data_IF_069653487033
#
_entry.id   IF_069653487033
#
_cell.length_a   1.000
_cell.length_b   1.000
_cell.length_c   1.000
_cell.angle_alpha   90.00
_cell.angle_beta   90.00
_cell.angle_gamma   90.00
#
_symmetry.space_group_name_H-M   'P 1'
#
loop_
_entity.id
_entity.type
_entity.pdbx_description
1 polymer ?
#
# COMPACT_ATOMS: atom_id res chain seq x y z
N UNK A 1 30.06 -8.67 -7.84
CA UNK A 1 28.92 -8.17 -6.62
C UNK A 1 28.74 -9.46 -5.57
N UNK A 2 29.12 -8.57 -4.29
CA UNK A 2 28.79 -9.88 -3.23
C UNK A 2 27.01 -10.30 -3.34
N UNK A 3 26.64 -11.25 -3.58
CA UNK A 3 25.30 -11.62 -3.07
C UNK A 3 24.78 -10.71 -2.19
N UNK A 4 23.92 -10.03 -2.47
CA UNK A 4 23.25 -9.26 -1.08
C UNK A 4 22.56 -10.02 -0.20
N UNK A 5 22.52 -10.37 1.21
CA UNK A 5 22.42 -11.17 2.17
C UNK A 5 20.93 -11.02 2.54
N UNK A 6 19.76 -11.44 3.28
CA UNK A 6 18.80 -10.45 3.66
C UNK A 6 19.65 -10.65 5.17
N UNK A 7 18.93 -9.39 6.07
CA UNK A 7 19.51 -8.49 7.03
C UNK A 7 18.10 -8.17 8.02
N UNK A 8 18.32 -8.63 9.47
CA UNK A 8 17.23 -8.27 10.27
C UNK A 8 18.08 -7.80 11.60
N UNK A 9 17.05 -6.63 12.16
CA UNK A 9 17.54 -6.12 13.35
C UNK A 9 16.64 -6.10 14.03
N UNK A 10 16.57 -6.01 15.62
CA UNK A 10 15.77 -5.35 16.66
C UNK A 10 15.84 -4.19 16.91
N UNK A 11 14.66 -3.16 16.64
CA UNK A 11 14.92 -1.73 16.48
C UNK A 11 15.02 -1.22 18.77
N UNK A 12 14.94 0.03 18.77
CA UNK A 12 15.08 0.48 20.08
C UNK A 12 13.60 0.42 20.85
N UNK A 13 12.71 0.40 19.90
CA UNK A 13 11.12 0.16 20.66
C UNK A 13 10.35 -0.97 20.22
N UNK A 14 11.52 -1.89 19.96
CA UNK A 14 11.20 -3.75 20.39
C UNK A 14 10.51 -4.04 18.74
N UNK A 15 10.35 -3.26 18.15
CA UNK A 15 10.15 -3.62 16.29
C UNK A 15 11.57 -4.24 15.76
N UNK A 16 10.75 -5.46 14.91
CA UNK A 16 11.52 -5.52 14.03
C UNK A 16 11.99 -4.98 12.46
N UNK A 17 13.34 -5.07 12.01
CA UNK A 17 13.77 -4.61 11.13
C UNK A 17 14.06 -5.46 10.18
N UNK A 18 13.58 -5.95 9.16
CA UNK A 18 13.89 -6.63 8.17
C UNK A 18 14.20 -6.46 6.60
N UNK A 19 15.70 -6.51 5.88
CA UNK A 19 15.80 -6.25 4.87
C UNK A 19 16.39 -6.62 4.20
N UNK A 20 16.30 -7.01 2.34
CA UNK A 20 16.67 -7.45 1.52
C UNK A 20 16.50 -7.16 0.35
N UNK A 21 17.52 -6.79 -0.60
CA UNK A 21 17.23 -5.33 -1.85
C UNK A 21 16.48 -4.23 -1.78
N UNK A 22 15.01 -4.45 -2.21
CA UNK A 22 14.09 -3.18 -2.15
C UNK A 22 13.07 -3.68 -1.55
N UNK A 23 13.47 -4.80 -0.75
CA UNK A 23 12.55 -5.35 0.60
C UNK A 23 12.69 -4.78 1.43
N UNK A 24 12.01 -4.10 2.57
CA UNK A 24 11.69 -3.01 3.56
C UNK A 24 11.30 -2.95 4.55
N UNK A 25 11.10 -3.78 5.57
CA UNK A 25 10.37 -4.60 6.55
C UNK A 25 10.01 -3.85 7.81
N UNK A 26 8.84 -2.78 8.43
CA UNK A 26 9.12 -2.95 10.06
C UNK A 26 8.25 -3.67 10.06
N UNK A 27 8.14 -4.76 11.27
CA UNK A 27 7.28 -5.54 12.26
C UNK A 27 7.03 -5.33 13.08
N UNK A 28 5.46 -5.56 14.14
CA UNK A 28 5.56 -5.30 15.16
C UNK A 28 4.65 -6.53 15.47
N UNK A 29 4.65 -6.68 16.96
CA UNK A 29 3.83 -8.37 17.02
C UNK A 29 3.72 -8.03 18.59
N UNK A 30 2.30 -8.18 19.40
CA UNK A 30 2.25 -7.87 20.37
C UNK A 30 1.08 -9.44 20.72
N UNK A 31 1.85 -10.46 21.65
CA UNK A 31 1.41 -11.84 22.32
C UNK A 31 1.77 -12.03 23.00
N UNK A 32 2.25 -13.53 23.36
CA UNK A 32 2.97 -14.13 24.38
C UNK A 32 4.40 -14.67 23.75
N UNK A 33 5.48 -14.61 24.50
CA UNK A 33 6.90 -13.94 23.93
C UNK A 33 7.29 -14.99 23.34
N UNK A 34 7.26 -16.37 23.87
CA UNK A 34 7.34 -17.57 23.22
C UNK A 34 6.71 -17.60 21.26
N UNK A 35 5.58 -17.09 21.49
CA UNK A 35 4.53 -17.44 20.44
C UNK A 35 5.11 -16.37 19.03
N UNK A 36 5.52 -15.00 19.50
CA UNK A 36 5.97 -14.17 19.02
C UNK A 36 7.88 -14.55 18.06
N UNK A 37 8.46 -14.83 19.24
CA UNK A 37 9.84 -15.37 18.59
C UNK A 37 9.94 -16.65 17.81
N UNK A 38 8.70 -17.86 18.06
CA UNK A 38 8.54 -19.14 16.85
C UNK A 38 7.61 -17.85 15.57
N UNK A 39 6.64 -17.29 15.66
CA UNK A 39 6.21 -16.29 14.69
C UNK A 39 7.73 -15.87 13.52
N UNK A 40 8.27 -14.62 14.42
CA UNK A 40 9.49 -14.30 13.79
C UNK A 40 10.09 -14.96 13.24
N UNK A 41 10.84 -16.38 13.86
CA UNK A 41 11.53 -17.30 13.54
C UNK A 41 11.06 -18.07 12.27
N UNK A 42 9.85 -18.24 12.01
CA UNK A 42 9.26 -18.90 10.87
C UNK A 42 9.42 -17.73 9.91
N UNK A 43 8.86 -16.49 10.00
CA UNK A 43 8.86 -15.48 9.20
C UNK A 43 9.76 -15.07 8.77
N UNK A 44 11.19 -14.98 9.26
CA UNK A 44 12.68 -15.13 8.71
C UNK A 44 12.59 -16.27 8.20
N UNK A 45 12.50 -16.86 8.16
CA UNK A 45 12.91 -18.14 7.33
C UNK A 45 12.41 -18.13 5.90
N UNK A 46 11.38 -17.80 5.69
CA UNK A 46 10.35 -17.16 4.70
C UNK A 46 11.17 -15.94 3.94
N UNK A 47 11.17 -14.93 4.50
CA UNK A 47 12.02 -13.74 4.15
C UNK A 47 12.99 -13.93 3.10
N UNK A 48 14.21 -14.50 3.68
CA UNK A 48 15.43 -15.39 2.92
C UNK A 48 15.22 -15.22 1.61
N UNK A 49 14.41 -16.25 1.63
CA UNK A 49 13.81 -17.06 0.21
C UNK A 49 12.69 -16.23 -1.03
N UNK A 50 12.38 -14.85 -0.59
CA UNK A 50 11.11 -14.24 -1.74
C UNK A 50 12.09 -13.63 -2.60
N UNK A 51 12.87 -12.63 -2.46
CA UNK A 51 13.48 -11.96 -3.28
C UNK A 51 13.82 -12.79 -4.35
N UNK A 52 14.76 -13.79 -4.65
CA UNK A 52 15.37 -14.92 -5.24
C UNK A 52 14.39 -15.45 -6.02
N UNK A 53 13.02 -16.05 -5.20
CA UNK A 53 11.76 -16.34 -6.17
C UNK A 53 11.00 -15.48 -7.20
N UNK A 54 10.93 -14.12 -6.73
CA UNK A 54 10.21 -13.11 -7.36
C UNK A 54 10.92 -12.47 -8.07
N UNK A 55 12.96 -12.55 -8.42
CA UNK A 55 14.09 -11.71 -9.38
C UNK A 55 14.05 -13.09 -10.71
N UNK A 56 13.44 -14.61 -10.21
CA UNK A 56 13.12 -15.36 -11.14
C UNK A 56 12.04 -15.24 -12.19
N UNK A 57 11.12 -14.63 -11.57
CA UNK A 57 9.54 -14.28 -12.01
C UNK A 57 9.82 -12.92 -12.75
N UNK A 58 10.80 -12.18 -12.71
CA UNK A 58 10.39 -10.75 -12.97
C UNK A 58 10.18 -10.15 -14.13
N UNK A 59 11.03 -11.09 -15.13
CA UNK A 59 10.24 -10.55 -16.64
C UNK A 59 8.62 -11.11 -17.05
N UNK A 60 8.24 -12.08 -15.97
CA UNK A 60 6.65 -12.13 -16.49
C UNK A 60 5.76 -11.05 -15.30
N UNK A 61 6.26 -10.56 -13.96
CA UNK A 61 5.84 -9.87 -13.45
C UNK A 61 5.67 -8.19 -13.58
N UNK A 62 6.72 -8.03 -14.74
CA UNK A 62 6.94 -6.75 -14.94
C UNK A 62 6.09 -6.38 -16.44
N UNK A 63 5.39 -7.38 -16.70
CA UNK A 63 4.35 -7.61 -17.85
C UNK A 63 3.43 -6.77 -17.59
N UNK A 64 2.37 -6.07 -18.85
CA UNK A 64 0.63 -5.29 -18.65
C UNK A 64 0.01 -6.78 -18.24
N UNK A 65 -0.98 -6.68 -17.42
CA UNK A 65 -1.80 -7.68 -16.91
C UNK A 65 -3.01 -7.66 -17.95
N UNK A 66 -3.09 -8.60 -18.24
CA UNK A 66 -4.55 -8.80 -19.09
C UNK A 66 -5.65 -9.99 -18.69
N UNK A 67 -5.06 -10.79 -18.38
CA UNK A 67 -5.97 -12.12 -17.81
C UNK A 67 -4.47 -12.59 -16.18
N UNK A 68 -5.47 -13.82 -16.13
CA UNK A 68 -4.82 -14.52 -15.22
C UNK A 68 -3.65 -15.26 -15.30
N UNK A 69 -2.42 -15.27 -14.75
CA UNK A 69 -1.25 -16.19 -15.27
C UNK A 69 -1.14 -16.60 -14.26
N UNK A 70 -0.05 -17.96 -14.35
CA UNK A 70 0.34 -19.06 -13.11
C UNK A 70 1.32 -18.69 -12.82
N UNK A 71 1.73 -18.54 -11.64
CA UNK A 71 3.01 -18.28 -10.63
C UNK A 71 3.74 -19.29 -9.78
N UNK A 72 4.86 -19.41 -9.78
CA UNK A 72 5.51 -19.90 -8.96
C UNK A 72 5.48 -19.59 -7.62
N UNK A 73 5.91 -18.72 -7.52
CA UNK A 73 5.92 -17.77 -6.31
C UNK A 73 4.76 -17.66 -5.69
N UNK A 74 4.28 -18.12 -4.35
CA UNK A 74 3.07 -17.77 -3.65
C UNK A 74 2.58 -16.23 -3.58
N UNK A 75 3.84 -15.40 -3.48
CA UNK A 75 4.07 -13.78 -3.35
C UNK A 75 3.71 -13.36 -5.06
N UNK A 76 4.44 -14.14 -6.06
CA UNK A 76 4.08 -13.27 -7.72
C UNK A 76 2.57 -13.66 -7.81
N UNK A 77 2.53 -14.84 -8.06
CA UNK A 77 0.90 -15.31 -7.53
C UNK A 77 -0.30 -14.05 -6.78
N UNK A 78 0.04 -13.65 -5.98
CA UNK A 78 -0.53 -12.63 -4.73
C UNK A 78 -0.51 -11.69 -5.98
N UNK A 79 0.61 -10.76 -6.00
CA UNK A 79 0.48 -9.80 -6.70
C UNK A 79 -0.24 -9.91 -7.79
N UNK A 80 -0.34 -10.81 -8.68
CA UNK A 80 -1.21 -11.06 -9.87
C UNK A 80 -2.38 -11.68 -9.37
N UNK A 81 -3.36 -12.12 -8.54
CA UNK A 81 -4.42 -11.79 -8.22
C UNK A 81 -4.56 -10.38 -7.32
N UNK A 82 -3.85 -9.79 -7.01
CA UNK A 82 -4.16 -8.55 -6.80
C UNK A 82 -4.78 -7.57 -7.85
N UNK A 83 -3.87 -7.78 -8.79
CA UNK A 83 -3.84 -6.40 -9.89
C UNK A 83 -4.73 -6.86 -10.90
N UNK A 84 -5.55 -8.04 -10.61
CA UNK A 84 -6.27 -8.46 -11.85
C UNK A 84 -7.66 -7.84 -12.36
N UNK A 85 -8.32 -7.26 -10.86
CA UNK A 85 -9.64 -6.49 -11.13
C UNK A 85 -9.36 -5.50 -11.60
N UNK A 86 -7.93 -4.62 -11.81
CA UNK A 86 -8.12 -3.42 -12.31
C UNK A 86 -7.10 -3.87 -14.12
N UNK A 87 -7.24 -4.92 -14.83
CA UNK A 87 -6.63 -5.69 -15.87
C UNK A 87 -7.19 -5.00 -17.41
N UNK A 88 -8.18 -3.75 -16.72
CA UNK A 88 -8.99 -3.00 -18.23
C UNK A 88 -8.32 -1.67 -18.15
N UNK A 89 -7.56 -1.48 -17.53
CA UNK A 89 -6.32 -0.40 -17.53
C UNK A 89 -4.93 -0.97 -17.68
N UNK A 90 -4.11 0.26 -17.36
CA UNK A 90 -2.73 -0.51 -17.58
C UNK A 90 -2.39 -1.04 -15.79
N UNK A 91 -1.77 -2.02 -15.84
CA UNK A 91 -1.04 -1.96 -14.72
C UNK A 91 -0.48 -3.53 -14.88
N UNK A 92 0.39 -3.54 -14.04
CA UNK A 92 1.65 -4.59 -14.01
C UNK A 92 1.59 -5.31 -12.49
N UNK A 93 1.71 -6.62 -11.93
CA UNK A 93 1.97 -7.48 -11.12
C UNK A 93 3.18 -6.75 -9.65
N UNK A 94 3.64 -5.96 -10.55
CA UNK A 94 4.64 -5.12 -9.63
C UNK A 94 4.14 -3.78 -8.95
N UNK A 95 2.48 -3.41 -9.40
CA UNK A 95 1.69 -2.79 -8.18
C UNK A 95 1.52 -3.18 -6.90
N UNK A 96 1.70 -4.42 -7.16
CA UNK A 96 1.22 -5.16 -5.65
C UNK A 96 2.14 -5.84 -4.97
N UNK A 97 3.44 -5.60 -5.33
CA UNK A 97 4.71 -6.13 -4.64
C UNK A 97 4.72 -6.03 -3.23
N UNK A 98 4.59 -4.95 -2.80
CA UNK A 98 5.01 -4.61 -1.44
C UNK A 98 3.92 -5.16 -0.68
N UNK A 99 2.46 -5.08 -0.47
CA UNK A 99 1.91 -5.75 -0.09
C UNK A 99 1.40 -6.97 -0.43
N UNK A 100 1.96 -7.70 -1.35
CA UNK A 100 1.59 -9.57 -1.38
C UNK A 100 3.23 -9.76 -0.52
N UNK A 101 4.43 -9.19 -0.29
CA UNK A 101 5.00 -9.54 0.41
C UNK A 101 5.02 -9.42 1.96
N UNK A 102 4.20 -8.67 2.63
CA UNK A 102 3.57 -8.24 3.59
C UNK A 102 2.60 -9.25 3.89
N UNK A 103 1.89 -9.78 2.88
CA UNK A 103 0.39 -10.69 2.90
C UNK A 103 1.04 -12.17 3.46
N UNK A 104 1.93 -12.67 2.47
CA UNK A 104 3.03 -13.80 3.00
C UNK A 104 3.70 -14.25 4.07
N UNK A 105 4.13 -12.92 4.80
CA UNK A 105 4.23 -12.94 6.10
C UNK A 105 3.85 -13.01 7.44
N UNK A 106 2.83 -12.17 7.11
CA UNK A 106 1.56 -11.99 8.28
C UNK A 106 1.31 -13.04 8.43
N UNK A 107 0.71 -14.52 7.91
CA UNK A 107 0.80 -15.25 8.19
C UNK A 107 1.45 -15.92 9.44
N UNK A 108 2.78 -16.11 9.24
CA UNK A 108 3.41 -16.86 10.32
C UNK A 108 2.91 -16.10 11.82
N UNK A 109 2.16 -14.92 12.04
CA UNK A 109 2.02 -14.52 13.40
C UNK A 109 0.46 -14.66 13.51
N UNK A 110 -0.64 -14.57 12.27
CA UNK A 110 -1.60 -15.22 12.23
C UNK A 110 -2.17 -16.72 12.54
N UNK A 111 -0.95 -17.67 12.18
CA UNK A 111 -0.71 -19.12 13.01
C UNK A 111 -0.62 -19.25 14.55
N UNK A 112 -0.58 -18.24 15.20
CA UNK A 112 0.21 -18.41 16.81
C UNK A 112 -1.21 -17.92 17.54
N UNK A 113 -1.78 -18.70 18.14
CA UNK A 113 -3.56 -18.09 18.93
C UNK A 113 -2.79 -17.27 19.75
N UNK A 114 -1.47 -17.32 20.63
CA UNK A 114 -1.56 -16.05 21.33
C UNK A 114 -1.31 -14.85 20.77
N UNK A 115 -0.66 -14.66 19.29
CA UNK A 115 -0.61 -13.38 19.07
C UNK A 115 -1.99 -12.78 19.27
N UNK A 116 -2.21 -11.25 19.95
CA UNK A 116 -3.18 -10.94 20.19
C UNK A 116 -3.44 -9.62 18.48
N UNK A 117 -2.46 -8.89 18.13
CA UNK A 117 -1.99 -8.05 17.31
C UNK A 117 -0.70 -8.49 16.66
N UNK A 118 -0.70 -8.54 14.95
CA UNK A 118 0.73 -8.01 14.38
C UNK A 118 0.62 -7.27 13.27
N UNK A 119 1.68 -6.86 12.47
CA UNK A 119 1.25 -5.86 11.76
C UNK A 119 3.16 -5.66 10.80
N UNK A 120 2.42 -5.98 9.28
CA UNK A 120 3.80 -6.09 9.00
C UNK A 120 4.18 -5.07 7.68
N UNK A 121 5.03 -4.14 7.51
CA UNK A 121 4.95 -2.18 7.03
C UNK A 121 6.16 -2.77 5.96
N UNK A 122 5.50 -2.57 4.43
CA UNK A 122 6.59 -2.84 3.71
C UNK A 122 6.92 -1.74 3.18
N UNK A 123 6.86 -0.28 3.92
CA UNK A 123 6.86 0.83 2.91
C UNK A 123 5.99 1.74 2.97
N UNK A 124 4.92 1.91 3.27
CA UNK A 124 3.58 2.21 3.40
C UNK A 124 2.46 1.23 3.16
N UNK A 125 2.45 -0.04 2.71
CA UNK A 125 2.11 -0.94 2.35
C UNK A 125 1.87 -2.22 3.72
N UNK A 126 0.69 -2.29 4.53
CA UNK A 126 0.51 -2.95 5.76
C UNK A 126 -0.36 -4.26 5.66
N UNK A 127 0.33 -5.25 6.09
CA UNK A 127 -0.60 -6.29 6.25
C UNK A 127 -0.70 -6.39 7.91
N UNK A 128 -1.90 -7.06 8.73
CA UNK A 128 -1.93 -7.09 9.58
C UNK A 128 -3.15 -8.30 10.12
N UNK A 129 -2.43 -8.85 12.12
CA UNK A 129 -3.32 -9.46 12.09
C UNK A 129 -3.91 -9.09 13.33
N UNK A 130 -4.74 -9.54 13.72
CA UNK A 130 -6.21 -8.99 14.75
C UNK A 130 -7.04 -10.16 15.25
N UNK A 131 -6.47 -10.63 16.36
CA UNK A 131 -7.57 -11.37 17.46
C UNK A 131 -8.68 -10.24 17.90
N UNK A 132 -9.93 -11.17 17.95
CA UNK A 132 -10.76 -10.63 18.50
C UNK A 132 -11.09 -9.93 19.67
N UNK A 133 -11.44 -8.82 20.16
CA UNK A 133 -11.28 -7.73 20.65
C UNK A 133 -10.05 -7.12 20.80
N UNK A 134 -9.07 -6.63 19.53
CA UNK A 134 -8.03 -6.46 19.45
C UNK A 134 -8.02 -5.04 18.75
N UNK A 135 -7.23 -3.93 18.49
CA UNK A 135 -7.56 -3.30 17.42
C UNK A 135 -6.46 -2.15 17.48
N UNK A 136 -5.85 -1.46 15.57
CA UNK A 136 -4.98 -0.79 15.44
C UNK A 136 -6.06 0.54 15.38
N UNK A 137 -5.41 1.68 15.72
CA UNK A 137 -5.13 2.90 14.66
C UNK A 137 -4.55 3.40 14.36
N UNK A 138 -4.82 3.73 12.98
CA UNK A 138 -3.94 4.21 11.80
C UNK A 138 -4.21 5.68 12.01
N UNK A 139 -2.80 6.26 11.77
CA UNK A 139 -2.72 8.02 11.25
C UNK A 139 -2.52 7.94 10.25
N UNK A 140 -3.54 9.10 9.95
CA UNK A 140 -2.78 10.02 8.40
C UNK A 140 -1.39 10.49 8.32
N UNK A 141 -0.67 10.01 7.11
CA UNK A 141 0.59 11.19 6.97
C UNK A 141 -0.16 11.55 5.51
N UNK A 142 -0.66 13.00 5.48
CA UNK A 142 -0.42 13.28 3.96
C UNK A 142 0.65 14.25 3.58
N UNK A 143 1.37 14.41 4.47
CA UNK A 143 2.50 15.46 3.66
C UNK A 143 3.71 14.45 4.53
N UNK A 144 4.53 13.72 3.89
CA UNK A 144 6.07 12.58 4.44
C UNK A 144 7.05 14.07 4.54
N UNK A 145 6.77 15.36 4.05
CA UNK A 145 7.90 16.08 4.42
C UNK A 145 7.81 16.75 5.56
N UNK A 146 6.53 16.98 6.58
CA UNK A 146 5.77 17.16 7.70
C UNK A 146 4.81 16.18 8.04
N UNK A 147 5.38 14.86 9.16
CA UNK A 147 4.78 14.52 9.60
C UNK A 147 4.14 14.95 10.82
N UNK A 148 5.06 15.73 11.15
CA UNK A 148 4.44 16.46 12.39
C UNK A 148 3.10 17.61 12.50
N UNK A 149 2.82 18.05 11.65
CA UNK A 149 2.20 18.98 11.48
C UNK A 149 0.72 18.50 11.43
N UNK A 150 0.66 17.23 11.12
CA UNK A 150 -0.87 16.61 10.97
C UNK A 150 -1.40 15.32 11.75
N UNK A 151 -1.20 15.67 13.14
CA UNK A 151 -2.11 14.58 13.94
C UNK A 151 -3.57 15.53 14.16
N UNK A 152 -4.24 14.98 13.73
CA UNK A 152 -6.00 14.60 13.68
C UNK A 152 -6.38 13.50 12.89
N UNK A 153 -6.53 13.03 11.53
CA UNK A 153 -7.15 12.02 11.10
C UNK A 153 -6.57 10.56 11.70
N UNK A 154 -7.19 9.59 12.65
CA UNK A 154 -7.22 8.50 13.03
C UNK A 154 -8.43 7.82 12.66
N UNK A 155 -7.98 6.59 12.21
CA UNK A 155 -9.17 5.53 12.37
C UNK A 155 -8.95 4.23 12.77
N UNK A 156 -10.08 3.45 13.63
CA UNK A 156 -9.65 2.50 14.36
C UNK A 156 -10.37 1.70 13.58
N UNK A 157 -9.04 0.31 13.14
CA UNK A 157 -9.03 -1.10 12.74
C UNK A 157 -9.60 -2.27 13.70
N UNK A 158 -10.90 -2.55 14.08
CA UNK A 158 -10.84 -4.08 15.31
C UNK A 158 -11.04 -5.08 14.55
N UNK A 159 -10.99 -6.36 14.75
CA UNK A 159 -11.10 -7.61 14.21
C UNK A 159 -12.24 -7.85 13.94
N UNK A 160 -13.41 -7.40 13.91
CA UNK A 160 -14.57 -7.21 13.49
C UNK A 160 -14.66 -6.83 11.73
N UNK A 161 -14.43 -5.83 11.59
CA UNK A 161 -14.05 -5.43 10.34
C UNK A 161 -12.77 -6.51 9.61
N UNK A 162 -13.45 -5.86 8.25
CA UNK A 162 -13.02 -6.93 6.98
C UNK A 162 -11.65 -7.05 6.53
N UNK A 163 -11.10 -5.45 6.96
CA UNK A 163 -9.90 -5.07 6.99
C UNK A 163 -8.55 -5.76 7.38
N UNK A 164 -7.21 -6.23 6.60
CA UNK A 164 -6.18 -6.68 6.74
C UNK A 164 -5.78 -6.26 6.46
N UNK A 165 -5.49 -5.44 5.11
CA UNK A 165 -4.53 -4.60 4.25
C UNK A 165 -4.69 -3.10 4.45
N UNK A 166 -3.67 -2.32 4.46
CA UNK A 166 -4.07 -1.33 4.48
C UNK A 166 -2.43 -0.64 3.28
N UNK A 167 -2.80 0.50 2.48
CA UNK A 167 -1.99 0.73 1.62
C UNK A 167 -1.77 2.10 1.16
N UNK A 168 -0.64 3.14 0.99
CA UNK A 168 -1.22 4.27 0.52
C UNK A 168 0.38 4.86 -0.79
N UNK A 169 -0.46 5.11 -1.79
CA UNK A 169 0.39 5.76 -3.11
C UNK A 169 -0.36 7.06 -3.24
N UNK A 170 0.59 7.69 -4.39
CA UNK A 170 1.16 9.01 -4.59
C UNK A 170 2.28 9.75 -5.53
N UNK A 171 2.05 10.86 -5.65
CA UNK A 171 3.07 11.09 -6.47
C UNK A 171 4.00 11.28 -6.29
N UNK A 172 4.20 11.70 -4.55
CA UNK A 172 5.54 12.02 -4.02
C UNK A 172 5.87 10.43 -3.26
N UNK A 173 5.47 9.49 -3.47
CA UNK A 173 5.73 8.48 -2.57
C UNK A 173 6.57 7.55 -3.57
N UNK A 174 7.08 6.63 -2.74
CA UNK A 174 8.48 6.02 -3.65
C UNK A 174 8.31 5.84 -4.71
N UNK A 175 7.01 5.53 -5.28
CA UNK A 175 6.30 4.50 -6.41
C UNK A 175 6.17 5.73 -7.89
N UNK A 176 6.77 5.52 -8.91
CA UNK A 176 5.99 6.47 -9.67
C UNK A 176 4.47 6.20 -10.21
N UNK A 177 4.14 7.62 -9.82
CA UNK A 177 2.41 7.11 -10.10
C UNK A 177 1.94 8.20 -11.51
N UNK A 178 1.17 7.71 -12.32
CA UNK A 178 0.68 8.63 -13.47
C UNK A 178 -0.17 9.62 -13.04
N UNK A 179 -0.90 9.57 -12.26
CA UNK A 179 -1.93 10.42 -11.51
C UNK A 179 -1.37 12.05 -10.49
N UNK A 180 -1.89 12.43 -10.08
CA UNK A 180 -1.50 13.64 -9.02
C UNK A 180 -2.29 13.51 -7.92
N UNK A 181 -2.56 12.41 -7.02
CA UNK A 181 -2.53 12.68 -5.79
C UNK A 181 -1.66 12.74 -5.22
N UNK A 182 -1.53 13.85 -3.79
CA UNK A 182 -0.72 13.71 -3.13
C UNK A 182 -0.52 12.31 -2.03
N UNK A 183 -1.94 11.43 -2.00
CA UNK A 183 -1.63 11.07 -0.83
C UNK A 183 -3.16 9.88 -1.31
N UNK A 184 -3.21 9.01 -1.44
CA UNK A 184 -4.04 7.82 -1.96
C UNK A 184 -4.28 6.36 -0.52
N UNK A 185 -4.41 6.49 0.74
CA UNK A 185 -4.63 5.13 1.51
C UNK A 185 -6.08 4.58 1.13
N UNK A 186 -5.66 3.12 1.02
CA UNK A 186 -7.03 2.07 0.61
C UNK A 186 -6.50 1.33 1.70
N UNK A 187 -7.98 0.81 2.31
CA UNK A 187 -8.40 -0.37 2.75
C UNK A 187 -9.02 -1.23 2.21
N UNK A 188 -8.21 -3.08 2.42
CA UNK A 188 -9.03 -4.27 2.04
C UNK A 188 -8.66 -5.32 2.98
N UNK A 189 -9.03 -6.33 2.23
CA UNK A 189 -9.34 -7.62 3.05
C UNK A 189 -7.62 -8.27 3.29
N UNK A 190 -6.36 -8.00 2.39
CA UNK A 190 -5.44 -7.85 2.48
C UNK A 190 -4.69 -6.79 1.79
N UNK A 191 -2.90 -6.67 2.33
CA UNK A 191 -2.54 -5.89 1.87
C UNK A 191 -2.17 -5.64 0.14
N UNK A 192 -2.08 -7.02 -0.42
CA UNK A 192 -1.73 -7.34 -1.74
C UNK A 192 -2.97 -6.16 -3.07
N UNK A 193 -4.14 -6.76 -2.03
CA UNK A 193 -5.84 -5.59 -2.20
C UNK A 193 -5.14 -3.61 -2.52
N UNK A 194 -5.33 -3.82 -1.30
CA UNK A 194 -4.83 -2.36 -1.07
C UNK A 194 -3.64 -2.32 -1.97
N UNK A 195 -2.33 -2.02 -2.58
CA UNK A 195 -1.55 -1.78 -2.42
C UNK A 195 -2.05 -1.79 -4.32
N UNK A 196 -2.06 -2.64 -4.93
CA UNK A 196 -2.77 -2.36 -6.28
C UNK A 196 -4.07 -1.82 -6.05
N UNK A 197 -4.95 -1.21 -5.88
CA UNK A 197 -6.04 -0.57 -5.67
C UNK A 197 -5.17 1.19 -5.35
N UNK A 198 -4.62 1.07 -4.24
CA UNK A 198 -4.21 2.14 -4.10
C UNK A 198 -3.26 3.38 -4.99
N UNK A 199 -2.90 2.40 -6.12
CA UNK A 199 -1.76 2.64 -7.09
C UNK A 199 -2.75 2.87 -8.24
N UNK A 200 -4.01 2.44 -8.41
CA UNK A 200 -4.99 2.97 -9.53
C UNK A 200 -5.87 3.45 -9.18
N UNK A 201 -6.07 3.79 -8.19
CA UNK A 201 -7.02 5.18 -7.75
C UNK A 201 -6.20 6.36 -7.65
N UNK A 202 -5.08 6.54 -6.95
CA UNK A 202 -3.86 7.34 -7.25
C UNK A 202 -3.67 8.23 -8.78
N UNK A 203 -3.77 6.86 -9.29
CA UNK A 203 -3.96 7.10 -11.22
C UNK A 203 -4.85 7.49 -11.86
N UNK A 204 -5.97 7.44 -11.20
CA UNK A 204 -7.31 7.93 -11.50
C UNK A 204 -7.23 9.32 -11.09
N UNK A 205 -6.71 9.87 -10.25
CA UNK A 205 -6.71 11.05 -9.44
C UNK A 205 -5.91 12.19 -10.18
N UNK A 206 -6.80 12.17 -11.85
CA UNK A 206 -5.89 13.28 -12.69
C UNK A 206 -6.76 14.01 -13.35
N UNK A 207 -6.23 15.28 -13.86
CA UNK A 207 -6.53 16.32 -14.68
C UNK A 207 -5.12 16.80 -15.74
N UNK A 208 -5.68 17.38 -16.61
CA UNK A 208 -4.78 18.53 -17.47
C UNK A 208 -5.11 19.87 -16.87
N UNK A 209 -3.56 19.90 -16.81
CA UNK A 209 -3.30 22.03 -16.26
C UNK A 209 -1.43 21.98 -16.49
N UNK A 210 -1.00 23.22 -16.93
CA UNK A 210 0.75 23.75 -17.22
C UNK A 210 1.53 23.20 -16.09
N UNK A 211 0.70 23.59 -15.05
CA UNK A 211 1.60 23.55 -13.65
C UNK A 211 1.76 21.65 -13.51
N UNK A 212 1.38 20.95 -13.81
CA UNK A 212 1.43 19.22 -13.92
C UNK A 212 2.65 18.98 -14.85
N UNK A 213 3.75 18.41 -14.54
CA UNK A 213 4.73 18.42 -15.62
C UNK A 213 4.88 16.51 -15.32
N UNK A 214 5.17 16.44 -16.51
CA UNK A 214 5.64 14.69 -16.75
C UNK A 214 6.30 13.95 -17.45
N UNK A 215 7.01 13.02 -17.06
CA UNK A 215 7.87 12.97 -17.91
C UNK A 215 7.91 10.85 -18.40
N UNK A 216 8.27 10.50 -19.51
CA UNK A 216 8.62 9.35 -19.38
C UNK A 216 9.46 8.12 -17.86
N UNK A 217 8.80 6.94 -17.86
CA UNK A 217 9.56 6.68 -16.32
C UNK A 217 10.39 6.06 -17.01
N UNK A 218 10.83 5.85 -17.92
CA UNK A 218 12.14 4.90 -18.61
C UNK A 218 13.01 6.18 -18.54
N UNK A 219 12.80 7.26 -18.51
CA UNK A 219 13.76 8.52 -18.44
C UNK A 219 14.15 8.89 -16.76
N UNK A 220 13.60 8.61 -15.76
CA UNK A 220 13.70 8.68 -14.82
C UNK A 220 14.37 6.88 -13.76
N UNK A 221 13.71 6.18 -14.17
CA UNK A 221 14.15 5.24 -13.61
C UNK A 221 14.49 3.89 -14.76
N UNK A 222 15.67 3.49 -14.70
CA UNK A 222 15.63 2.29 -15.60
C UNK A 222 14.90 0.80 -14.96
N UNK A 223 14.95 -0.19 -16.59
CA UNK A 223 14.32 -1.02 -16.03
C UNK A 223 12.75 -1.02 -15.10
N UNK A 224 12.12 0.21 -15.24
CA UNK A 224 10.88 -0.04 -15.27
C UNK A 224 9.92 -0.63 -15.60
N UNK A 225 9.09 -1.45 -15.28
CA UNK A 225 7.77 -1.47 -15.56
C UNK A 225 6.75 -0.85 -16.26
N UNK A 226 6.78 0.48 -16.00
CA UNK A 226 6.01 1.55 -16.88
C UNK A 226 6.31 1.89 -18.26
N UNK A 227 8.27 1.59 -18.21
CA UNK A 227 8.62 1.99 -19.75
C UNK A 227 8.21 3.28 -19.92
N UNK A 228 7.58 3.70 -21.62
CA UNK A 228 7.48 5.35 -21.82
C UNK A 228 6.37 6.01 -21.22
N UNK A 229 5.25 5.55 -20.06
CA UNK A 229 4.63 6.40 -19.88
C UNK A 229 4.77 6.91 -19.22
N UNK A 230 4.00 8.43 -19.23
CA UNK A 230 4.34 9.83 -18.67
C UNK A 230 3.69 9.53 -17.09
N UNK A 231 4.60 9.98 -16.34
CA UNK A 231 4.85 9.65 -14.66
C UNK A 231 5.16 11.27 -14.21
N UNK A 232 4.09 11.92 -12.91
CA UNK A 232 4.32 12.84 -12.48
C UNK A 232 5.66 13.22 -11.89
N UNK A 233 6.19 14.15 -12.60
CA UNK A 233 7.18 15.06 -11.54
C UNK A 233 7.63 16.15 -11.34
N UNK A 234 6.28 16.54 -11.55
CA UNK A 234 5.54 17.38 -10.65
C UNK A 234 4.46 18.54 -10.41
N UNK A 235 3.85 18.65 -9.65
CA UNK A 235 2.40 18.91 -9.32
C UNK A 235 2.71 20.45 -8.93
N UNK A 236 2.25 21.68 -9.65
CA UNK A 236 2.10 23.01 -9.07
C UNK A 236 1.13 23.19 -8.35
N UNK A 237 0.45 24.48 -7.73
CA UNK A 237 -0.58 25.09 -7.41
C UNK A 237 -1.78 24.78 -8.37
N UNK A 238 -2.86 23.95 -8.70
CA UNK A 238 -4.52 23.88 -9.56
C UNK A 238 -5.22 24.99 -8.88
N UNK A 239 -6.16 25.32 -9.86
CA UNK A 239 -7.46 25.88 -9.27
C UNK A 239 -8.12 24.81 -8.66
N UNK A 240 -8.82 25.62 -7.41
CA UNK A 240 -9.32 24.64 -6.15
C UNK A 240 -10.80 23.71 -7.40
N UNK A 241 -11.68 24.02 -8.36
CA UNK A 241 -12.28 23.09 -9.69
C UNK A 241 -11.31 22.08 -9.96
N UNK A 242 -10.16 22.02 -10.66
CA UNK A 242 -9.65 20.99 -11.10
C UNK A 242 -9.18 19.85 -10.38
N UNK A 243 -8.69 20.66 -8.32
CA UNK A 243 -8.39 19.61 -7.80
C UNK A 243 -9.94 18.92 -7.25
N UNK A 244 -10.81 19.61 -6.99
CA UNK A 244 -12.21 18.84 -6.67
C UNK A 244 -12.37 17.46 -8.05
N UNK A 245 -12.15 18.35 -9.59
CA UNK A 245 -12.55 17.40 -10.26
C UNK A 245 -11.67 16.09 -10.77
N UNK A 246 -9.97 16.22 -9.82
CA UNK A 246 -9.22 14.90 -10.11
C UNK A 246 -9.74 14.28 -8.94
N UNK A 247 -10.27 14.90 -7.77
CA UNK A 247 -10.39 13.89 -6.33
C UNK A 247 -11.99 13.09 -6.77
N UNK A 248 -12.70 13.92 -7.66
CA UNK A 248 -13.74 13.19 -8.25
C UNK A 248 -13.78 11.72 -9.08
N UNK A 249 -12.07 12.00 -10.25
CA UNK A 249 -12.32 11.14 -10.93
C UNK A 249 -11.96 9.90 -10.18
N UNK A 250 -11.16 10.02 -8.76
CA UNK A 250 -10.38 9.25 -8.21
C UNK A 250 -11.45 8.64 -7.65
N UNK A 251 -12.24 9.20 -6.67
CA UNK A 251 -13.57 8.69 -5.90
C UNK A 251 -14.59 8.41 -7.07
N UNK A 252 -14.70 8.16 -8.10
CA UNK A 252 -15.84 7.68 -9.07
C UNK A 252 -14.93 6.15 -9.22
N UNK A 253 -13.63 5.95 -9.38
CA UNK A 253 -12.56 4.26 -9.80
C UNK A 253 -12.98 3.39 -7.96
N UNK A 254 -12.50 4.55 -7.17
CA UNK A 254 -12.88 4.04 -5.72
C UNK A 254 -14.15 3.53 -5.70
N UNK A 255 -14.76 4.17 -6.03
CA UNK A 255 -16.70 3.60 -5.54
C UNK A 255 -16.59 2.24 -6.54
N UNK A 256 -16.41 1.77 -7.31
CA UNK A 256 -16.30 0.77 -8.46
C UNK A 256 -15.72 -0.59 -7.49
N UNK A 257 -14.47 0.01 -7.45
CA UNK A 257 -13.87 -0.90 -6.99
C UNK A 257 -14.82 -1.54 -5.35
N UNK A 258 -15.55 -0.41 -4.36
CA UNK A 258 -15.86 -1.05 -3.63
C UNK A 258 -17.11 -1.45 -3.53
N UNK A 259 -17.80 -1.65 -4.91
CA UNK A 259 -19.01 -2.03 -5.39
C UNK A 259 -18.81 -3.30 -5.51
N UNK A 260 -17.68 -3.91 -6.07
CA UNK A 260 -16.88 -4.55 -6.68
C UNK A 260 -16.67 -5.98 -5.45
N UNK A 261 -16.48 -5.30 -4.45
CA UNK A 261 -15.80 -5.43 -2.84
C UNK A 261 -14.30 -5.97 -2.74
N UNK A 262 -13.18 -5.36 -3.71
CA UNK A 262 -11.86 -5.18 -3.98
C UNK A 262 -11.43 -4.78 -2.70
N UNK A 263 -12.54 -3.31 -2.37
CA UNK A 263 -11.75 -2.69 -1.30
C UNK A 263 -12.76 -2.25 -0.35
N UNK A 264 -12.73 -2.00 0.88
CA UNK A 264 -13.26 -1.31 2.14
C UNK A 264 -13.84 -0.45 1.76
N UNK A 265 -12.23 0.37 1.97
CA UNK A 265 -12.65 1.85 1.67
C UNK A 265 -11.46 2.53 1.22
N UNK A 266 -11.17 4.14 1.13
CA UNK A 266 -10.36 4.89 0.30
C UNK A 266 -10.54 6.04 0.90
N UNK A 267 -9.59 7.01 1.27
CA UNK A 267 -9.32 8.10 1.28
C UNK A 267 -8.43 9.04 0.37
N UNK A 268 -8.26 9.91 0.11
CA UNK A 268 -7.90 10.71 -1.02
C UNK A 268 -7.54 12.21 -0.68
N UNK A 269 -6.67 12.50 -0.81
CA UNK A 269 -5.83 13.77 -0.86
C UNK A 269 -5.22 14.30 -1.83
N UNK A 270 -5.32 15.95 -2.48
CA UNK A 270 -4.77 16.71 -3.36
C UNK A 270 -4.75 17.95 -2.69
N UNK A 271 -3.76 18.57 -2.94
CA UNK A 271 -3.47 20.25 -1.76
C UNK A 271 -4.14 20.60 -1.07
N UNK A 272 -4.01 19.55 -0.15
CA UNK A 272 -5.49 19.96 1.08
C UNK A 272 -6.85 19.46 1.00
N UNK A 273 -7.10 19.39 -0.36
CA UNK A 273 -8.77 18.76 -0.40
C UNK A 273 -8.60 17.16 -0.03
N UNK A 274 -9.86 16.82 -0.46
CA UNK A 274 -10.66 15.18 0.31
C UNK A 274 -11.36 14.95 -0.02
N UNK A 275 -11.32 13.34 -0.32
CA UNK A 275 -12.49 12.64 -0.76
C UNK A 275 -12.04 11.45 0.08
N UNK A 276 -13.48 10.72 0.60
CA UNK A 276 -13.57 9.53 1.15
C UNK A 276 -14.40 9.02 0.60
N UNK A 277 -14.48 7.62 0.11
CA UNK A 277 -15.02 6.59 -0.74
C UNK A 277 -15.06 5.37 0.52
N UNK A 278 -16.49 4.95 1.47
CA UNK A 278 -16.83 3.70 1.99
C UNK A 278 -17.23 4.39 3.40
N UNK A 279 -18.20 3.09 4.14
CA UNK A 279 -18.42 3.40 5.32
C UNK A 279 -17.50 4.22 6.41
N UNK A 280 -17.80 5.09 6.92
CA UNK A 280 -17.15 5.29 7.94
C UNK A 280 -17.69 4.67 9.43
N UNK A 281 -16.44 3.54 9.83
CA UNK A 281 -16.63 3.47 11.02
C UNK A 281 -16.68 4.32 12.08
N UNK A 282 -18.07 4.08 13.00
CA UNK A 282 -18.24 5.34 13.55
C UNK A 282 -17.56 6.18 14.46
N UNK A 283 -15.92 6.28 14.34
CA UNK A 283 -15.01 6.08 15.01
C UNK A 283 -14.05 7.04 14.12
N UNK A 284 -14.94 7.83 12.95
CA UNK A 284 -14.30 8.94 12.26
C UNK A 284 -14.52 10.14 13.11
N UNK A 285 -13.62 10.18 14.16
CA UNK A 285 -13.48 11.47 14.69
C UNK A 285 -12.85 12.49 14.38
N UNK A 286 -13.04 13.27 13.34
CA UNK A 286 -12.94 14.37 12.62
C UNK A 286 -13.00 15.91 13.78
N UNK A 287 -12.65 15.84 14.22
CA UNK A 287 -12.52 17.41 15.06
C UNK A 287 -12.94 18.06 14.02
N UNK A 288 -14.36 18.55 14.16
CA UNK A 288 -14.86 19.67 13.67
C UNK A 288 -14.16 20.98 13.20
N UNK A 289 -13.65 20.95 11.91
CA UNK A 289 -12.59 22.03 12.31
C UNK A 289 -14.15 23.49 12.20
N UNK A 290 -13.91 23.92 13.43
CA UNK A 290 -14.59 25.34 13.56
C UNK A 290 -14.12 26.28 12.26
N UNK A 291 -14.98 27.23 11.42
CA UNK A 291 -14.58 27.94 10.60
C UNK A 291 -14.06 29.27 11.48
N UNK A 292 -13.05 29.28 11.66
CA UNK A 292 -11.97 30.93 12.21
C UNK A 292 -11.51 31.56 10.78
#
# INVERSE_FOLDING_TARGET
>A
MRAMQPQRQQLLDGRWHFHYGPIDLIISAAGERGAVDRALSACWLRFAQILPELVAELSLLRQPLKQMIWMTSPVAHRMVRACLPHRAQFITPMAAVAGAVADELIVFFAAEPEIKRASINNGGDIALHLAAGHRYTVGRVSDIANPAAESQACFAIDAAMPVRGIATSGWRGRSMSLGIADSVTVLADCAAHADAAATMIANAVDVQHESIQRAPANTLKDDTDLGERLVTTAVGVIPAVLIEQALDNGAVYARQLQDESVIFAAWLTLQGQHRFVGKTPDRFSLPSMRAA
#
